data_IF_148953838501
#
_entry.id   IF_148953838501
#
_cell.length_a   1.000
_cell.length_b   1.000
_cell.length_c   1.000
_cell.angle_alpha   90.00
_cell.angle_beta   90.00
_cell.angle_gamma   90.00
#
_symmetry.space_group_name_H-M   'P 1'
#
loop_
_entity.id
_entity.type
_entity.pdbx_description
1 polymer ?
#
# COMPACT_ATOMS: atom_id res chain seq x y z
N UNK A 1 -0.95 -26.17 -57.30
CA UNK A 1 -1.95 -25.09 -56.77
C UNK A 1 -1.80 -25.11 -55.06
N UNK A 2 -0.54 -24.62 -54.85
CA UNK A 2 -0.49 -24.27 -53.50
C UNK A 2 -0.47 -22.87 -52.76
N UNK A 3 -1.93 -22.90 -51.79
CA UNK A 3 -2.32 -21.29 -51.10
C UNK A 3 -1.91 -21.43 -50.11
N UNK A 4 -0.87 -21.09 -49.96
CA UNK A 4 0.02 -20.41 -48.53
C UNK A 4 -1.50 -19.26 -48.05
N UNK A 5 -1.99 -19.80 -46.91
CA UNK A 5 -2.98 -18.62 -45.97
C UNK A 5 -1.76 -18.63 -44.88
N UNK A 6 -1.42 -17.16 -44.67
CA UNK A 6 -0.84 -16.58 -43.93
C UNK A 6 -1.83 -16.37 -42.68
N UNK A 7 -1.44 -16.30 -41.53
CA UNK A 7 -1.92 -15.84 -40.47
C UNK A 7 -1.54 -14.48 -39.90
N UNK A 8 -2.01 -13.41 -39.51
CA UNK A 8 -1.72 -12.59 -38.96
C UNK A 8 -2.04 -12.02 -37.34
N UNK A 9 -1.02 -11.10 -36.68
CA UNK A 9 -0.96 -11.38 -35.67
C UNK A 9 -2.21 -10.89 -34.28
N UNK A 10 -1.69 -11.16 -32.72
CA UNK A 10 -2.36 -11.47 -31.98
C UNK A 10 -2.93 -10.01 -31.44
N UNK A 11 -4.13 -9.64 -31.23
CA UNK A 11 -4.30 -8.42 -30.09
C UNK A 11 -4.23 -8.75 -29.02
N UNK A 12 -3.76 -7.63 -28.19
CA UNK A 12 -3.71 -7.77 -26.88
C UNK A 12 -4.41 -7.59 -25.88
N UNK A 13 -4.08 -8.25 -25.11
CA UNK A 13 -5.29 -8.17 -24.00
C UNK A 13 -4.80 -7.04 -23.22
N UNK A 14 -6.18 -6.34 -23.02
CA UNK A 14 -5.87 -4.49 -22.24
C UNK A 14 -6.76 -5.09 -20.82
N UNK A 15 -5.95 -4.32 -19.86
CA UNK A 15 -6.59 -4.70 -18.40
C UNK A 15 -7.88 -4.66 -18.17
N UNK A 16 -8.18 -5.61 -17.42
CA UNK A 16 -9.86 -6.12 -17.41
C UNK A 16 -10.53 -5.06 -16.08
N UNK A 17 -11.50 -4.31 -17.16
CA UNK A 17 -12.60 -3.53 -16.19
C UNK A 17 -12.78 -4.45 -15.51
N UNK A 18 -12.52 -4.41 -14.30
CA UNK A 18 -13.28 -5.09 -13.01
C UNK A 18 -14.37 -4.17 -12.33
N UNK A 19 -15.45 -4.42 -12.34
CA UNK A 19 -16.69 -3.45 -12.10
C UNK A 19 -16.51 -3.51 -10.09
N UNK A 20 -16.01 -2.41 -9.49
CA UNK A 20 -15.83 -2.86 -8.72
C UNK A 20 -16.63 -2.35 -7.19
N UNK A 21 -18.03 -2.04 -7.50
CA UNK A 21 -19.08 -1.44 -7.10
C UNK A 21 -19.92 -1.68 -5.81
N UNK A 22 -19.31 -3.17 -5.45
CA UNK A 22 -20.02 -3.94 -4.06
C UNK A 22 -18.73 -4.93 -3.55
N UNK A 23 -17.71 -4.16 -3.99
CA UNK A 23 -16.36 -4.81 -2.85
C UNK A 23 -15.23 -3.93 -2.17
N UNK A 24 -15.75 -2.81 -2.53
CA UNK A 24 -15.13 -1.56 -1.68
C UNK A 24 -14.30 -1.93 -0.28
N UNK A 25 -15.58 -2.55 0.67
CA UNK A 25 -15.20 -2.54 1.79
C UNK A 25 -13.95 -3.90 2.17
N UNK A 26 -14.35 -4.72 1.44
CA UNK A 26 -13.41 -6.03 1.36
C UNK A 26 -11.54 -5.67 0.96
N UNK A 27 -11.77 -4.65 -0.54
CA UNK A 27 -10.04 -4.14 -0.75
C UNK A 27 -9.75 -3.29 0.24
N UNK A 28 -10.43 -2.46 0.56
CA UNK A 28 -9.71 -1.64 1.46
C UNK A 28 -9.58 -2.05 2.92
N UNK A 29 -10.35 -2.99 4.03
CA UNK A 29 -9.72 -4.26 4.64
C UNK A 29 -8.88 -4.49 4.30
N UNK A 30 -8.60 -5.46 3.05
CA UNK A 30 -7.10 -5.95 2.79
C UNK A 30 -6.11 -5.00 2.45
N UNK A 31 -6.12 -3.98 2.20
CA UNK A 31 -5.13 -2.55 1.70
C UNK A 31 -4.59 -2.55 2.94
N UNK A 32 -5.76 -2.37 3.91
CA UNK A 32 -5.38 -2.27 5.50
C UNK A 32 -4.12 -2.67 6.57
N UNK A 33 -4.63 -4.13 6.19
CA UNK A 33 -3.65 -5.04 6.98
C UNK A 33 -2.35 -5.38 5.68
N UNK A 34 -2.48 -5.07 5.01
CA UNK A 34 -1.11 -5.25 4.04
C UNK A 34 -0.41 -3.58 4.26
N UNK A 35 -0.65 -2.53 4.62
CA UNK A 35 -0.25 -1.25 5.01
C UNK A 35 0.00 -1.70 6.83
N UNK A 36 -0.18 -2.15 7.58
CA UNK A 36 -0.08 -2.91 8.91
C UNK A 36 1.09 -3.73 8.63
N UNK A 37 1.49 -5.03 7.70
CA UNK A 37 2.48 -5.30 7.52
C UNK A 37 3.44 -4.59 7.07
N UNK A 38 3.33 -3.76 6.15
CA UNK A 38 4.39 -2.96 5.78
C UNK A 38 5.51 -2.05 6.78
N UNK A 39 4.17 -1.63 7.53
CA UNK A 39 5.02 -0.76 8.92
C UNK A 39 5.32 -2.06 10.32
N UNK A 40 5.47 -2.99 9.93
CA UNK A 40 5.70 -4.01 11.09
C UNK A 40 4.35 -3.72 12.02
N UNK A 41 3.21 -3.72 12.40
CA UNK A 41 2.33 -3.54 13.28
C UNK A 41 1.50 -4.95 13.30
N UNK A 42 1.65 -6.01 12.56
CA UNK A 42 0.96 -6.93 12.79
C UNK A 42 1.83 -8.16 13.91
N UNK A 43 0.91 -9.35 13.83
CA UNK A 43 1.73 -9.99 15.08
C UNK A 43 2.54 -10.83 13.90
N UNK A 44 3.90 -11.01 14.87
CA UNK A 44 5.12 -11.75 14.49
C UNK A 44 5.04 -12.83 13.61
N UNK A 45 4.09 -13.92 13.98
CA UNK A 45 3.67 -15.10 12.98
C UNK A 45 3.16 -14.65 11.99
N UNK A 46 2.05 -13.50 11.86
CA UNK A 46 1.36 -13.30 10.94
C UNK A 46 2.14 -12.83 9.24
N UNK A 47 3.22 -11.85 10.07
CA UNK A 47 4.08 -11.20 9.37
C UNK A 47 5.42 -11.93 8.61
N UNK A 48 5.59 -13.36 9.41
CA UNK A 48 6.06 -14.62 8.70
C UNK A 48 5.79 -15.28 7.84
N UNK A 49 4.47 -15.51 8.02
CA UNK A 49 3.43 -16.20 6.90
C UNK A 49 3.82 -15.15 6.18
N UNK A 50 3.38 -14.03 6.38
CA UNK A 50 3.52 -13.45 4.60
C UNK A 50 4.70 -13.15 3.75
N UNK A 51 5.78 -13.27 4.83
CA UNK A 51 7.03 -13.10 3.95
C UNK A 51 7.48 -14.54 3.27
N UNK A 52 6.71 -15.76 4.01
CA UNK A 52 6.81 -17.15 3.00
C UNK A 52 5.91 -16.77 1.83
N UNK A 53 4.52 -16.40 2.05
CA UNK A 53 4.19 -16.04 0.68
C UNK A 53 4.94 -15.74 0.02
N UNK A 54 5.37 -14.14 0.08
CA UNK A 54 6.20 -13.48 -0.84
C UNK A 54 7.17 -14.11 -1.72
N UNK A 55 7.71 -15.06 -0.70
CA UNK A 55 9.06 -15.68 -1.30
C UNK A 55 8.54 -16.88 -2.73
N UNK A 56 7.17 -17.28 -2.17
CA UNK A 56 6.62 -18.33 -2.96
C UNK A 56 6.12 -17.92 -4.39
N UNK A 57 5.71 -16.45 -4.06
CA UNK A 57 4.33 -15.56 -5.22
C UNK A 57 5.05 -14.56 -5.73
N UNK A 58 5.78 -14.86 -7.23
CA UNK A 58 6.56 -13.31 -7.93
C UNK A 58 5.06 -12.29 -8.22
N UNK A 59 4.26 -12.70 -8.18
CA UNK A 59 3.03 -11.60 -8.50
C UNK A 59 2.90 -10.84 -6.95
N UNK A 60 2.47 -11.64 -5.60
CA UNK A 60 2.55 -10.90 -4.87
C UNK A 60 3.35 -10.13 -4.40
N UNK A 61 5.15 -10.64 -4.54
CA UNK A 61 5.95 -9.59 -4.17
C UNK A 61 6.22 -8.60 -5.39
N UNK A 62 5.70 -8.22 -6.40
CA UNK A 62 5.14 -7.06 -7.34
C UNK A 62 4.37 -6.01 -7.05
N UNK A 63 3.62 -6.79 -6.25
CA UNK A 63 2.36 -5.97 -5.60
C UNK A 63 2.78 -5.39 -4.06
N UNK A 64 3.44 -6.35 -3.14
CA UNK A 64 3.91 -5.88 -1.93
C UNK A 64 4.82 -4.49 -2.66
N UNK A 65 5.77 -4.58 -3.58
CA UNK A 65 6.68 -3.66 -3.70
C UNK A 65 6.12 -2.08 -4.35
N UNK A 66 4.84 -2.44 -5.16
CA UNK A 66 4.52 -1.59 -5.26
C UNK A 66 3.97 -0.91 -4.07
N UNK A 67 2.84 -1.34 -3.42
CA UNK A 67 2.05 -0.92 -2.54
C UNK A 67 3.35 0.04 -1.64
N UNK A 68 4.71 -0.21 -1.09
CA UNK A 68 5.45 0.08 -0.16
C UNK A 68 6.13 1.35 -1.02
N UNK A 69 5.93 1.23 -2.22
CA UNK A 69 6.33 2.64 -3.57
C UNK A 69 5.44 3.56 -3.51
N UNK A 70 4.04 3.33 -2.92
CA UNK A 70 3.01 3.94 -2.98
C UNK A 70 2.59 4.60 -1.52
N UNK A 71 2.96 3.96 -0.11
CA UNK A 71 3.63 4.63 0.87
C UNK A 71 4.77 5.56 0.94
N UNK A 72 6.19 5.23 0.38
CA UNK A 72 6.64 6.37 0.35
C UNK A 72 6.85 7.44 -0.37
N UNK A 73 5.79 7.48 -0.98
CA UNK A 73 5.56 8.82 -1.82
C UNK A 73 4.19 9.48 -1.31
N UNK A 74 3.43 8.38 -0.18
CA UNK A 74 2.66 9.42 0.68
C UNK A 74 3.41 9.85 1.69
N UNK A 75 4.65 9.54 2.14
CA UNK A 75 5.18 10.56 3.58
C UNK A 75 6.39 10.86 2.76
N UNK A 76 6.63 11.22 1.44
CA UNK A 76 7.23 12.28 0.85
C UNK A 76 6.19 13.69 0.50
N UNK A 77 5.23 13.27 0.71
CA UNK A 77 4.62 14.77 1.04
C UNK A 77 4.66 15.53 1.78
N UNK A 78 4.76 16.77 1.29
CA UNK A 78 5.21 17.96 2.41
C UNK A 78 4.02 18.13 3.87
N UNK A 79 4.44 18.23 4.76
CA UNK A 79 3.30 18.07 5.74
C UNK A 79 3.49 19.90 5.73
N UNK A 80 1.37 19.23 6.10
CA UNK A 80 1.30 21.32 6.34
C UNK A 80 1.91 21.82 7.39
N UNK A 81 2.45 22.95 7.19
CA UNK A 81 3.44 23.47 8.38
C UNK A 81 2.45 24.03 9.87
N UNK A 82 3.00 23.99 10.76
CA UNK A 82 2.50 23.82 12.16
C UNK A 82 2.30 26.00 12.09
N UNK A 83 1.59 26.10 12.43
CA UNK A 83 1.52 28.00 13.13
C UNK A 83 2.14 28.03 14.13
N UNK A 84 2.28 29.13 14.31
CA UNK A 84 3.40 29.33 15.48
C UNK A 84 2.26 29.23 16.86
N UNK A 85 1.09 29.38 16.99
CA UNK A 85 0.48 29.26 17.82
C UNK A 85 0.42 27.52 18.02
N UNK A 86 0.28 26.52 16.91
CA UNK A 86 0.10 25.26 17.15
C UNK A 86 1.59 24.90 18.08
N UNK A 87 2.51 24.97 17.19
CA UNK A 87 3.85 25.04 18.53
C UNK A 87 3.75 25.27 19.67
N UNK A 88 3.00 26.24 19.97
CA UNK A 88 3.32 27.04 21.66
C UNK A 88 2.43 26.08 22.13
N UNK A 89 1.53 25.45 21.48
CA UNK A 89 0.24 24.64 22.63
C UNK A 89 0.98 23.24 22.97
N UNK A 90 1.43 22.42 21.71
CA UNK A 90 1.56 21.41 21.34
C UNK A 90 3.14 21.70 22.65
N UNK A 91 4.01 22.55 22.54
CA UNK A 91 4.97 22.35 23.91
C UNK A 91 4.52 22.69 25.27
N UNK A 92 3.59 23.90 25.03
CA UNK A 92 2.74 24.02 26.47
C UNK A 92 2.35 22.55 27.35
N UNK A 93 1.41 21.71 26.49
CA UNK A 93 0.96 20.11 26.37
C UNK A 93 1.95 19.44 27.15
N UNK A 94 3.19 19.39 26.26
CA UNK A 94 4.23 18.63 26.99
C UNK A 94 4.98 19.30 27.97
N UNK A 95 5.32 20.39 28.19
CA UNK A 95 5.73 20.94 29.57
C UNK A 95 4.76 20.77 30.68
N UNK A 96 3.40 20.51 30.79
CA UNK A 96 2.32 20.41 31.85
C UNK A 96 2.74 18.96 32.28
N UNK A 97 2.54 18.04 31.09
CA UNK A 97 3.01 16.80 31.30
C UNK A 97 3.86 16.02 31.77
N UNK A 98 4.81 16.99 31.54
CA UNK A 98 6.37 16.18 31.85
C UNK A 98 6.07 16.89 33.36
N UNK A 99 5.86 18.20 34.06
CA UNK A 99 5.89 18.79 34.90
C UNK A 99 4.74 18.03 36.51
N UNK A 100 3.90 17.08 35.72
CA UNK A 100 3.17 16.58 36.48
C UNK A 100 3.33 15.27 37.13
N UNK A 101 4.56 14.95 36.78
CA UNK A 101 5.00 13.35 37.13
C UNK A 101 6.61 13.99 38.19
#
# INVERSE_FOLDING_TARGET
MTKKKTSAPKKGAGPSSHSHANDQGHCVNLLRQLSAYIDDELPSDICQEIRRHLGACPNCEVFIASLQQTVTLCRHRPAPQLTSDDRMNMRRAILNEANAR
#
